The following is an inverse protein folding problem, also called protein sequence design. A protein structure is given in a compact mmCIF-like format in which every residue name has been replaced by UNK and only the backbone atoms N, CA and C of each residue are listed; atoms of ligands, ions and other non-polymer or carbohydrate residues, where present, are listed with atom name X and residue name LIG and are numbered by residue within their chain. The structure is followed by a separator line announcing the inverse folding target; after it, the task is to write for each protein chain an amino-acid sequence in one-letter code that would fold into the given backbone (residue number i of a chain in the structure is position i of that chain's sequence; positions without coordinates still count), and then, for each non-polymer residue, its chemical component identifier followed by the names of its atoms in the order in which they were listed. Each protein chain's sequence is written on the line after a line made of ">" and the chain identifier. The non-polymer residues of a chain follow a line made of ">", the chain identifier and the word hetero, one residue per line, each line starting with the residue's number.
data_IF_560341396099
#
_entry.id   IF_560341396099
#
_cell.length_a   1.000
_cell.length_b   1.000
_cell.length_c   1.000
_cell.angle_alpha   90.00
_cell.angle_beta   90.00
_cell.angle_gamma   90.00
#
_symmetry.space_group_name_H-M   'P 1'
#
loop_
_entity.id
_entity.type
_entity.pdbx_description
1 polymer ?
#
# COMPACT_ATOMS: atom_id res chain seq x y z
N UNK A 1 5.55 20.34 -2.24
CA UNK A 1 5.72 19.58 -1.06
C UNK A 1 5.17 20.76 -0.17
N UNK A 2 4.39 20.19 0.87
CA UNK A 2 3.68 21.24 2.13
C UNK A 2 3.83 20.13 3.24
N UNK A 3 4.81 20.81 4.01
CA UNK A 3 5.00 19.94 5.11
C UNK A 3 4.14 20.16 6.47
N UNK A 4 3.50 20.98 6.80
CA UNK A 4 1.87 21.09 7.39
C UNK A 4 0.61 21.70 6.59
N UNK A 5 0.09 21.03 7.03
CA UNK A 5 -1.09 20.00 8.35
C UNK A 5 0.24 18.72 8.06
N UNK A 6 0.45 18.00 9.07
CA UNK A 6 0.94 16.60 9.04
C UNK A 6 0.99 16.16 10.28
N UNK A 7 0.11 14.58 10.05
CA UNK A 7 -0.17 13.78 11.24
C UNK A 7 0.63 12.49 10.99
N UNK A 8 1.32 13.00 12.15
CA UNK A 8 2.68 11.65 12.76
C UNK A 8 1.79 10.82 13.63
N UNK A 9 1.62 9.54 13.42
CA UNK A 9 0.93 8.37 14.75
C UNK A 9 2.29 7.65 14.75
N UNK A 10 2.62 7.74 15.70
CA UNK A 10 3.60 6.98 16.51
C UNK A 10 3.22 7.25 17.86
N UNK A 11 3.73 5.88 18.61
CA UNK A 11 4.14 5.85 20.26
C UNK A 11 5.77 6.47 20.47
N UNK A 12 5.30 7.38 21.41
CA UNK A 12 6.64 8.20 21.60
C UNK A 12 7.29 7.36 22.69
N UNK A 13 8.69 7.11 22.70
CA UNK A 13 9.59 6.11 23.78
C UNK A 13 9.85 7.34 25.19
N UNK A 14 10.66 8.58 23.77
CA UNK A 14 11.12 9.67 25.19
C UNK A 14 10.80 10.86 24.25
N UNK A 15 11.48 12.10 24.85
CA UNK A 15 11.43 13.53 23.97
C UNK A 15 11.85 13.57 22.66
N UNK A 16 12.83 12.53 22.49
CA UNK A 16 13.70 12.55 21.42
C UNK A 16 12.88 11.84 19.69
N UNK A 17 11.87 11.45 20.43
CA UNK A 17 10.88 10.97 18.73
C UNK A 17 9.66 11.97 18.41
N UNK A 18 9.83 13.63 19.37
CA UNK A 18 9.26 14.52 18.75
C UNK A 18 9.95 15.55 17.88
N UNK A 19 10.06 14.95 16.21
CA UNK A 19 10.81 15.36 15.51
C UNK A 19 9.77 16.28 14.13
N UNK A 20 9.87 17.10 13.58
CA UNK A 20 9.63 17.50 12.01
C UNK A 20 8.99 16.17 11.49
N UNK A 21 8.32 16.20 10.46
CA UNK A 21 8.17 15.01 9.65
C UNK A 21 9.40 15.30 8.75
N UNK A 22 9.85 16.29 7.96
CA UNK A 22 10.79 15.78 7.43
C UNK A 22 12.35 15.13 7.93
N UNK A 23 12.44 14.90 9.39
CA UNK A 23 13.25 14.66 10.21
C UNK A 23 13.07 13.08 10.44
N UNK A 24 11.90 12.88 10.45
CA UNK A 24 11.52 12.03 10.70
C UNK A 24 11.04 10.60 9.91
N UNK A 25 10.65 11.23 8.37
CA UNK A 25 10.44 10.85 7.10
C UNK A 25 10.89 11.73 5.72
N UNK A 26 12.66 11.63 5.42
CA UNK A 26 13.36 12.33 4.63
C UNK A 26 12.73 12.55 3.19
N UNK A 27 12.09 11.41 2.94
CA UNK A 27 11.89 10.54 1.95
C UNK A 27 9.99 10.95 1.86
N UNK A 28 9.33 10.62 3.05
CA UNK A 28 7.58 10.95 2.36
C UNK A 28 7.38 11.51 3.68
N UNK A 29 7.44 12.96 3.47
CA UNK A 29 6.95 13.90 4.29
C UNK A 29 6.12 15.00 2.84
N UNK A 30 5.90 16.15 3.71
CA UNK A 30 5.34 16.66 2.36
C UNK A 30 3.56 16.93 1.90
N UNK A 31 3.04 15.75 2.84
CA UNK A 31 1.73 15.59 2.42
C UNK A 31 0.81 15.64 4.09
N UNK A 32 -0.26 14.69 3.92
CA UNK A 32 -0.68 15.01 5.69
C UNK A 32 -0.37 14.00 6.08
N UNK A 33 0.00 12.56 6.01
CA UNK A 33 0.80 11.59 6.41
C UNK A 33 2.01 10.74 5.34
N UNK A 34 2.51 9.94 6.09
CA UNK A 34 3.37 8.92 5.55
C UNK A 34 2.95 8.55 4.21
N UNK A 35 1.92 7.40 4.19
CA UNK A 35 1.29 6.98 2.93
C UNK A 35 0.79 7.88 1.80
N UNK A 36 0.19 8.98 2.15
CA UNK A 36 -0.27 10.34 1.20
C UNK A 36 1.06 10.57 0.56
N UNK A 37 2.48 10.62 1.11
CA UNK A 37 3.70 10.98 0.35
C UNK A 37 4.01 10.06 -0.52
N UNK A 38 3.62 9.19 -0.09
CA UNK A 38 4.21 7.60 -1.21
C UNK A 38 2.83 7.32 -1.87
N UNK A 39 1.98 7.69 -1.96
CA UNK A 39 1.15 8.04 -3.30
C UNK A 39 0.94 8.93 -4.20
N UNK A 40 1.75 10.25 -3.75
CA UNK A 40 2.29 11.37 -4.25
C UNK A 40 3.29 11.00 -5.43
N UNK A 41 4.21 9.61 -4.44
CA UNK A 41 5.76 9.37 -5.24
C UNK A 41 5.29 8.63 -6.59
N UNK A 42 3.96 7.37 -6.30
CA UNK A 42 3.61 6.49 -7.19
C UNK A 42 2.63 7.02 -7.71
N UNK A 43 2.25 8.27 -7.58
CA UNK A 43 1.00 9.18 -8.88
C UNK A 43 1.97 9.59 -9.90
N UNK A 44 3.32 10.33 -8.90
CA UNK A 44 3.82 11.21 -10.69
C UNK A 44 4.82 10.38 -10.91
N UNK A 45 5.66 9.28 -10.66
CA UNK A 45 5.98 8.32 -11.37
C UNK A 45 5.06 7.40 -12.20
N UNK A 46 3.96 7.03 -11.93
CA UNK A 46 3.23 6.53 -12.99
C UNK A 46 2.77 7.27 -14.03
N UNK A 47 2.68 9.30 -13.81
CA UNK A 47 2.34 9.58 -14.50
C UNK A 47 3.46 9.91 -15.40
N UNK A 48 4.82 10.23 -15.04
CA UNK A 48 5.96 10.24 -15.97
C UNK A 48 6.08 8.90 -16.56
N UNK A 49 5.89 8.01 -16.57
CA UNK A 49 5.89 6.49 -17.22
C UNK A 49 4.63 6.52 -18.52
N UNK A 50 3.33 7.19 -18.29
CA UNK A 50 2.28 6.97 -19.32
C UNK A 50 2.42 8.15 -20.02
N UNK A 51 2.78 9.40 -19.73
CA UNK A 51 2.98 10.21 -20.31
C UNK A 51 4.80 10.84 -20.46
N UNK A 52 5.10 10.59 -21.32
CA UNK A 52 7.08 11.11 -21.26
C UNK A 52 6.59 12.49 -21.42
N UNK A 53 5.81 13.15 -22.30
CA UNK A 53 5.71 14.15 -22.95
C UNK A 53 5.48 15.35 -21.71
N UNK A 54 5.05 14.66 -20.09
CA UNK A 54 5.06 15.55 -19.36
C UNK A 54 5.79 17.37 -19.37
N UNK A 55 4.86 18.11 -18.97
CA UNK A 55 5.96 18.90 -19.27
C UNK A 55 6.74 19.24 -18.10
N UNK A 56 5.51 18.54 -16.28
CA UNK A 56 6.79 18.57 -15.20
C UNK A 56 7.75 17.29 -14.89
N UNK A 57 7.96 16.72 -16.04
CA UNK A 57 8.71 15.48 -16.01
C UNK A 57 10.22 15.55 -15.72
N UNK A 58 10.78 16.55 -15.74
CA UNK A 58 12.24 16.89 -15.30
C UNK A 58 12.23 17.31 -13.63
N UNK A 59 11.01 18.17 -13.14
CA UNK A 59 11.17 18.57 -12.07
C UNK A 59 10.56 17.22 -10.82
N UNK A 60 9.95 15.97 -11.39
CA UNK A 60 9.70 14.83 -10.89
C UNK A 60 10.88 13.89 -10.65
N UNK A 61 11.86 14.19 -12.13
CA UNK A 61 13.10 13.29 -11.63
C UNK A 61 13.82 13.95 -10.76
N UNK A 62 13.90 15.26 -11.03
CA UNK A 62 14.74 15.86 -9.59
C UNK A 62 14.24 15.78 -8.43
N UNK A 63 12.75 15.62 -8.08
CA UNK A 63 12.28 14.77 -7.00
C UNK A 63 12.72 13.56 -6.52
N UNK A 64 12.84 13.40 -7.29
CA UNK A 64 13.07 11.38 -6.85
C UNK A 64 14.76 11.64 -6.39
N UNK A 65 15.38 12.12 -7.21
CA UNK A 65 16.88 12.32 -7.47
C UNK A 65 17.28 12.82 -5.75
N UNK A 66 16.54 13.97 -5.54
CA UNK A 66 16.83 14.77 -3.93
C UNK A 66 16.48 13.92 -2.62
N UNK A 67 15.63 13.35 -3.03
CA UNK A 67 15.11 12.34 -1.88
C UNK A 67 15.37 10.73 -1.73
N UNK A 68 15.42 10.35 -3.52
CA UNK A 68 15.60 8.89 -2.63
C UNK A 68 17.09 7.89 -2.91
N UNK A 69 17.75 8.84 -1.88
CA UNK A 69 19.11 8.66 -1.53
C UNK A 69 19.51 7.67 -0.58
N UNK A 70 20.08 6.79 -0.54
CA UNK A 70 21.15 5.74 0.40
C UNK A 70 20.80 6.05 2.06
N UNK A 71 21.17 7.28 1.94
CA UNK A 71 20.69 8.48 3.64
C UNK A 71 19.59 8.10 4.13
N UNK A 72 18.85 9.17 3.45
CA UNK A 72 17.38 8.97 3.53
C UNK A 72 16.71 7.27 4.06
N UNK A 73 16.94 6.57 3.32
CA UNK A 73 16.25 5.58 3.08
C UNK A 73 16.77 4.67 4.18
N UNK A 74 18.09 4.83 4.72
CA UNK A 74 18.37 4.04 5.65
C UNK A 74 17.53 5.11 7.28
N UNK A 75 17.39 6.30 7.53
CA UNK A 75 16.50 6.91 8.55
C UNK A 75 15.34 6.74 8.28
N UNK A 76 14.71 6.38 6.97
CA UNK A 76 12.87 5.58 7.17
C UNK A 76 13.06 4.40 7.95
N UNK A 77 13.91 3.64 7.38
CA UNK A 77 14.18 2.23 7.77
C UNK A 77 15.04 2.22 8.95
N UNK A 78 15.29 2.81 10.00
CA UNK A 78 15.70 3.30 11.07
C UNK A 78 14.87 3.75 12.06
N UNK A 79 13.51 4.40 11.69
CA UNK A 79 12.33 5.00 11.92
C UNK A 79 11.62 3.76 12.10
N UNK A 80 11.59 2.84 11.28
CA UNK A 80 10.68 1.53 11.33
C UNK A 80 10.98 0.51 12.00
N UNK A 81 12.11 0.25 12.15
CA UNK A 81 13.05 -0.52 12.76
C UNK A 81 13.49 -0.17 14.47
N UNK A 82 12.76 1.14 14.90
CA UNK A 82 12.70 1.86 15.92
C UNK A 82 12.08 1.21 17.18
N UNK A 83 11.85 0.49 18.16
CA UNK A 83 10.96 0.37 19.35
C UNK A 83 9.46 0.77 18.95
N UNK A 84 8.59 -0.51 19.18
CA UNK A 84 6.68 -0.09 19.24
C UNK A 84 6.33 0.37 17.60
N UNK A 85 7.46 0.50 16.21
CA UNK A 85 6.68 1.00 15.78
C UNK A 85 6.28 -0.44 14.07
N UNK A 86 5.99 -1.55 15.39
CA UNK A 86 5.61 -2.59 14.67
C UNK A 86 4.21 -2.59 13.45
N UNK A 87 3.38 -1.46 14.35
CA UNK A 87 2.03 -1.24 13.77
C UNK A 87 2.05 0.24 12.91
N UNK A 88 3.46 0.24 12.20
CA UNK A 88 3.05 2.16 11.89
C UNK A 88 2.49 1.91 10.50
N UNK A 89 1.87 2.36 9.80
CA UNK A 89 1.24 2.44 8.35
C UNK A 89 0.59 0.94 8.05
N UNK A 90 0.44 0.02 9.39
CA UNK A 90 0.03 -1.17 8.59
C UNK A 90 -1.10 -1.40 8.78
N UNK A 91 -1.72 -2.21 7.49
CA UNK A 91 -1.18 -2.53 6.24
C UNK A 91 -1.31 -1.91 5.21
N UNK A 92 -1.83 -0.52 5.02
CA UNK A 92 -1.91 0.20 4.20
C UNK A 92 -0.96 0.79 3.29
N UNK A 93 -0.48 1.71 4.03
CA UNK A 93 1.29 1.97 3.81
C UNK A 93 2.03 1.21 3.35
N UNK A 94 2.03 0.32 3.47
CA UNK A 94 2.77 -1.73 2.84
C UNK A 94 2.69 -1.83 1.89
N UNK A 95 0.95 -1.83 1.43
CA UNK A 95 0.42 -1.82 0.06
C UNK A 95 1.17 -0.77 -0.77
N UNK A 96 0.82 0.23 -0.31
CA UNK A 96 1.39 1.16 -0.78
C UNK A 96 3.12 1.53 -1.49
N UNK A 97 3.91 1.35 -0.76
CA UNK A 97 5.28 1.74 -0.80
C UNK A 97 5.62 0.55 -1.52
N UNK A 98 5.09 -1.33 -1.25
CA UNK A 98 5.20 -2.00 -2.49
C UNK A 98 4.48 -1.48 -3.80
N UNK A 99 3.38 -0.91 -3.97
CA UNK A 99 3.13 -0.58 -5.10
C UNK A 99 3.83 0.32 -5.89
N UNK A 100 4.80 1.26 -5.23
CA UNK A 100 5.47 2.54 -5.62
C UNK A 100 7.44 2.07 -5.94
N UNK A 101 7.81 0.86 -5.13
CA UNK A 101 8.33 -0.10 -5.82
C UNK A 101 8.30 -1.35 -7.03
N UNK A 102 6.98 -1.60 -6.83
CA UNK A 102 6.96 -1.85 -8.44
C UNK A 102 6.32 -1.58 -9.66
N UNK A 103 6.19 0.43 -9.17
CA UNK A 103 6.06 1.11 -10.43
C UNK A 103 7.73 1.40 -10.88
N UNK A 104 8.74 1.36 -9.79
CA UNK A 104 9.74 1.91 -10.07
C UNK A 104 10.67 0.74 -10.84
N UNK A 105 10.10 -0.24 -10.84
CA UNK A 105 10.29 -1.98 -11.48
C UNK A 105 10.09 -1.95 -13.17
N UNK A 106 8.86 -1.37 -13.12
CA UNK A 106 8.17 -1.21 -14.36
C UNK A 106 8.63 -0.52 -15.19
N UNK A 107 9.32 1.19 -14.62
CA UNK A 107 9.74 2.10 -15.25
C UNK A 107 10.17 2.04 -16.17
N UNK A 108 10.63 2.36 -17.41
CA UNK A 108 11.56 2.91 -18.26
C UNK A 108 12.53 4.10 -18.37
N UNK A 109 12.51 4.72 -17.13
CA UNK A 109 13.25 5.93 -16.86
C UNK A 109 14.38 5.36 -16.77
N UNK A 110 15.68 6.32 -17.02
CA UNK A 110 17.22 5.56 -16.97
C UNK A 110 17.44 5.66 -15.44
N UNK A 111 16.78 6.65 -15.25
CA UNK A 111 17.49 6.34 -13.15
C UNK A 111 16.48 5.26 -12.27
N UNK A 112 15.14 4.54 -13.28
CA UNK A 112 14.31 4.28 -11.89
C UNK A 112 14.80 3.22 -11.77
N UNK A 113 16.07 1.75 -12.45
CA UNK A 113 16.55 0.98 -11.89
C UNK A 113 17.59 1.62 -10.43
N UNK A 114 17.92 2.99 -10.44
CA UNK A 114 18.84 3.08 -9.55
C UNK A 114 17.97 3.37 -8.07
N UNK A 115 16.87 3.84 -8.48
CA UNK A 115 16.07 4.71 -7.45
C UNK A 115 15.20 3.22 -6.51
N UNK A 116 15.01 2.10 -7.85
CA UNK A 116 14.32 0.75 -7.30
C UNK A 116 15.69 0.16 -6.43
N UNK A 117 17.18 -0.10 -6.59
CA UNK A 117 17.84 -0.51 -5.93
C UNK A 117 18.04 0.37 -4.34
N UNK A 118 17.80 1.48 -4.17
CA UNK A 118 18.39 2.48 -3.54
C UNK A 118 17.28 2.01 -2.33
N UNK A 119 15.70 2.18 -3.12
CA UNK A 119 14.30 1.70 -2.03
C UNK A 119 14.24 0.45 -1.59
N UNK A 120 15.64 -0.97 -2.23
CA UNK A 120 15.08 -1.80 -1.67
C UNK A 120 15.39 -2.22 -0.26
N UNK A 121 16.28 -1.82 0.54
CA UNK A 121 16.27 -1.73 1.80
C UNK A 121 14.63 -1.61 2.55
N UNK A 122 14.69 -0.47 2.35
CA UNK A 122 12.75 -0.51 2.92
C UNK A 122 11.88 -1.29 2.36
N UNK A 123 11.99 -1.67 1.13
CA UNK A 123 10.71 -2.23 0.89
C UNK A 123 10.98 -4.10 0.89
N UNK A 124 11.61 -4.28 1.49
CA UNK A 124 12.23 -6.01 1.69
C UNK A 124 11.78 -5.71 3.63
N UNK A 125 12.16 -4.40 3.97
CA UNK A 125 11.89 -4.54 5.89
C UNK A 125 10.17 -4.51 5.70
N UNK A 126 9.21 -3.50 4.67
CA UNK A 126 8.05 -3.95 4.46
C UNK A 126 7.33 -4.91 4.03
N UNK A 127 8.03 -5.76 3.31
CA UNK A 127 7.58 -6.99 2.67
C UNK A 127 7.71 -8.26 3.60
N UNK A 128 8.79 -7.52 4.53
CA UNK A 128 9.30 -9.31 5.89
C UNK A 128 7.92 -8.74 6.64
N UNK A 129 7.64 -7.52 7.00
CA UNK A 129 6.65 -6.86 8.06
C UNK A 129 5.34 -7.64 7.83
N UNK A 130 5.25 -7.48 6.18
CA UNK A 130 3.27 -7.98 5.85
C UNK A 130 3.43 -9.67 6.05
N UNK A 131 4.48 -10.20 5.50
CA UNK A 131 4.60 -11.24 5.89
C UNK A 131 4.47 -12.06 6.88
N UNK A 132 5.13 -11.47 7.62
CA UNK A 132 5.10 -12.01 9.21
C UNK A 132 3.49 -11.22 10.19
N UNK A 133 3.12 -10.19 9.58
CA UNK A 133 2.12 -9.80 9.84
C UNK A 133 0.79 -10.44 9.98
N UNK A 134 0.91 -11.18 8.39
CA UNK A 134 -0.27 -12.01 7.85
C UNK A 134 -0.43 -13.27 8.88
N UNK A 135 1.25 -13.65 9.46
CA UNK A 135 1.22 -15.40 10.23
C UNK A 135 0.20 -15.08 11.34
N UNK A 136 0.12 -13.59 11.86
CA UNK A 136 -0.39 -13.35 13.41
C UNK A 136 -2.21 -13.10 13.31
N UNK A 137 -2.08 -12.68 12.48
CA UNK A 137 -3.57 -12.30 11.78
C UNK A 137 -4.30 -13.32 11.75
N UNK A 138 -5.62 -13.19 12.91
CA UNK A 138 -6.72 -13.93 12.68
C UNK A 138 -8.04 -14.14 12.15
N UNK A 139 -8.24 -12.48 11.88
CA UNK A 139 -9.06 -12.10 11.50
C UNK A 139 -9.21 -10.83 10.42
N UNK A 140 -9.55 -11.01 9.26
CA UNK A 140 -8.73 -10.34 8.66
C UNK A 140 -9.76 -8.70 8.77
N UNK A 141 -9.29 -7.39 8.32
CA UNK A 141 -9.98 -6.46 8.15
C UNK A 141 -10.80 -6.09 7.05
N UNK A 142 -12.49 -5.91 6.99
CA UNK A 142 -12.96 -5.98 5.83
C UNK A 142 -13.43 -4.90 5.61
N UNK A 143 -13.33 -4.07 7.10
CA UNK A 143 -14.21 -2.56 6.73
C UNK A 143 -13.12 -1.47 5.89
N UNK A 144 -14.10 -0.53 5.18
CA UNK A 144 -13.22 0.24 4.11
C UNK A 144 -12.46 1.32 3.94
N UNK A 145 -12.16 1.23 5.52
CA UNK A 145 -10.70 1.87 5.92
C UNK A 145 -9.30 2.24 5.65
N UNK A 146 -8.54 2.62 5.94
CA UNK A 146 -6.88 2.33 5.81
C UNK A 146 -6.52 1.00 6.54
N UNK A 147 -6.85 0.24 7.49
CA UNK A 147 -6.71 -0.88 7.75
C UNK A 147 -7.14 -2.31 7.15
N UNK A 148 -8.00 -1.87 5.92
CA UNK A 148 -8.56 -3.13 5.12
C UNK A 148 -7.54 -3.83 4.44
N UNK A 149 -7.57 -5.47 5.35
CA UNK A 149 -6.63 -6.28 4.58
C UNK A 149 -6.60 -6.60 3.26
N UNK A 150 -7.78 -6.71 2.45
CA UNK A 150 -7.86 -7.29 1.05
C UNK A 150 -7.11 -6.30 -0.13
N UNK A 151 -7.24 -5.12 0.07
CA UNK A 151 -7.02 -3.94 -0.20
C UNK A 151 -5.06 -4.08 -0.45
N UNK A 152 -4.93 -4.00 0.85
CA UNK A 152 -3.27 -3.90 0.92
C UNK A 152 -2.80 -5.22 0.23
N UNK A 153 -3.62 -6.38 0.31
CA UNK A 153 -2.66 -7.39 -0.30
C UNK A 153 -2.98 -7.52 -1.74
N UNK A 154 -3.87 -7.34 -2.08
CA UNK A 154 -4.08 -6.87 -3.93
C UNK A 154 -3.06 -6.21 -4.43
N UNK A 155 -2.06 -4.64 -3.69
CA UNK A 155 -1.26 -4.39 -4.26
C UNK A 155 0.06 -4.55 -4.02
N UNK A 156 0.17 -5.61 -2.89
CA UNK A 156 1.75 -6.69 -2.73
C UNK A 156 1.55 -7.54 -3.69
N UNK A 157 0.38 -8.39 -3.97
CA UNK A 157 0.78 -9.41 -4.48
C UNK A 157 0.95 -8.68 -5.96
N UNK A 158 0.53 -7.70 -6.68
CA UNK A 158 1.00 -6.79 -7.93
C UNK A 158 2.21 -6.98 -7.56
N UNK A 159 2.92 -6.28 -6.83
CA UNK A 159 4.27 -6.80 -6.77
C UNK A 159 5.35 -7.34 -6.49
N UNK A 160 4.25 -8.62 -5.65
CA UNK A 160 5.20 -10.13 -5.69
C UNK A 160 5.69 -10.81 -7.08
N UNK A 161 4.36 -10.53 -8.03
CA UNK A 161 4.86 -11.12 -9.33
C UNK A 161 5.21 -10.07 -9.91
N UNK A 162 5.49 -9.21 -10.30
CA UNK A 162 6.17 -8.10 -11.09
C UNK A 162 8.19 -8.17 -10.76
N UNK A 163 8.17 -8.73 -9.57
CA UNK A 163 9.40 -9.08 -9.39
C UNK A 163 9.63 -10.44 -8.85
N UNK A 164 8.85 -10.91 -9.24
CA UNK A 164 9.10 -12.54 -8.94
C UNK A 164 9.13 -13.51 -7.82
N UNK A 165 8.94 -12.53 -6.79
CA UNK A 165 8.71 -13.04 -5.06
C UNK A 165 8.01 -13.95 -5.12
N UNK A 166 8.19 -15.24 -5.25
CA UNK A 166 7.39 -16.54 -5.15
C UNK A 166 6.70 -16.74 -3.36
N UNK A 167 7.73 -16.38 -2.23
CA UNK A 167 7.37 -16.50 -1.18
C UNK A 167 5.94 -15.51 -0.48
N UNK A 168 6.12 -14.49 -1.30
CA UNK A 168 5.38 -13.15 -0.94
C UNK A 168 3.93 -13.67 -1.41
N UNK A 169 4.31 -14.07 -2.60
CA UNK A 169 2.86 -14.28 -3.55
C UNK A 169 2.20 -15.22 -2.86
N UNK A 170 2.88 -16.64 -2.70
CA UNK A 170 2.46 -17.71 -1.57
C UNK A 170 1.55 -17.69 -0.32
N UNK A 171 2.53 -16.38 0.13
CA UNK A 171 2.07 -15.83 1.37
C UNK A 171 0.85 -15.46 2.04
N UNK A 172 0.48 -14.54 0.72
CA UNK A 172 -0.60 -13.88 0.37
C UNK A 172 -2.03 -14.91 -0.27
N UNK A 173 -1.94 -15.81 -1.52
CA UNK A 173 -2.66 -16.98 -1.80
C UNK A 173 -2.92 -17.32 -0.83
N UNK A 174 -2.49 -17.67 -0.10
CA UNK A 174 -2.90 -18.87 1.60
C UNK A 174 -3.89 -17.88 2.56
N UNK A 175 -3.46 -16.32 2.76
CA UNK A 175 -4.56 -15.79 3.61
C UNK A 175 -5.44 -15.36 2.60
N UNK A 176 -5.45 -15.00 1.33
CA UNK A 176 -6.73 -14.96 0.55
C UNK A 176 -7.59 -16.75 0.93
N UNK A 177 -7.23 -17.49 0.55
CA UNK A 177 -7.73 -18.65 0.65
C UNK A 177 -8.41 -18.72 2.59
N UNK A 178 -7.23 -18.49 3.14
CA UNK A 178 -8.08 -18.74 4.78
C UNK A 178 -9.13 -17.58 4.91
N UNK A 179 -8.89 -16.32 4.28
CA UNK A 179 -10.06 -15.43 5.19
C UNK A 179 -11.27 -15.30 4.32
N UNK A 180 -11.23 -15.44 3.15
CA UNK A 180 -11.82 -15.24 2.12
C UNK A 180 -12.64 -16.04 0.77
N UNK A 181 -11.98 -17.36 0.94
CA UNK A 181 -12.66 -18.04 -0.08
C UNK A 181 -13.75 -18.46 0.29
N UNK A 182 -14.31 -19.09 1.79
CA UNK A 182 -15.70 -19.55 2.09
C UNK A 182 -16.58 -18.00 2.18
N UNK A 183 -16.50 -16.56 1.81
CA UNK A 183 -17.30 -15.77 2.19
C UNK A 183 -18.42 -15.83 1.32
N UNK A 184 -19.44 -15.58 1.54
CA UNK A 184 -20.69 -15.67 0.89
C UNK A 184 -21.61 -14.68 1.19
N UNK A 185 -22.24 -13.86 0.33
CA UNK A 185 -23.56 -12.92 0.85
C UNK A 185 -22.87 -12.13 1.75
N UNK A 186 -21.91 -11.34 1.46
CA UNK A 186 -21.53 -10.18 2.09
C UNK A 186 -22.64 -8.85 2.36
N UNK A 187 -22.27 -8.58 3.57
CA UNK A 187 -23.54 -7.53 4.07
C UNK A 187 -23.54 -6.39 3.16
N UNK A 188 -22.72 -6.15 2.04
CA UNK A 188 -22.90 -4.64 1.51
C UNK A 188 -23.89 -3.51 1.46
N UNK A 189 -25.31 -4.24 2.38
CA UNK A 189 -26.03 -2.73 2.05
C UNK A 189 -25.81 -1.93 3.93
N UNK A 190 -24.50 -2.46 3.87
CA UNK A 190 -24.13 -1.58 5.54
C UNK A 190 -22.60 -0.79 4.82
N UNK A 191 -22.29 -0.52 3.69
CA UNK A 191 -21.72 0.18 2.85
C UNK A 191 -22.45 0.92 2.24
N UNK A 192 -21.39 2.56 2.44
CA UNK A 192 -20.18 2.74 3.32
C UNK A 192 -20.90 3.12 4.27
N UNK A 193 -19.80 2.42 5.52
CA UNK A 193 -19.85 2.74 7.10
C UNK A 193 -19.39 4.13 6.99
N UNK A 194 -19.74 4.89 8.23
CA UNK A 194 -19.26 6.15 8.69
C UNK A 194 -17.34 6.74 8.64
N UNK A 195 -16.97 6.34 8.26
CA UNK A 195 -15.35 6.10 8.14
C UNK A 195 -14.59 5.86 7.08
N UNK A 196 -15.47 4.80 6.07
CA UNK A 196 -15.13 3.91 5.08
C UNK A 196 -15.05 4.90 3.74
N UNK A 197 -13.72 4.44 2.66
CA UNK A 197 -13.89 5.72 2.08
C UNK A 197 -13.52 4.83 0.30
N UNK A 198 -13.51 3.64 0.92
CA UNK A 198 -13.31 2.03 0.02
C UNK A 198 -14.06 1.48 -0.01
N UNK A 199 -15.00 0.70 -0.81
CA UNK A 199 -15.72 -0.55 -0.27
C UNK A 199 -14.93 -1.87 0.03
N UNK A 200 -15.51 -2.27 1.19
CA UNK A 200 -14.70 -3.33 2.06
C UNK A 200 -15.01 -4.78 0.69
N UNK A 201 -16.46 -4.59 0.22
CA UNK A 201 -17.15 -5.93 -0.67
C UNK A 201 -15.88 -6.04 -2.28
N UNK A 202 -16.20 -4.46 -2.36
CA UNK A 202 -15.18 -4.46 -3.98
C UNK A 202 -13.56 -4.72 -3.81
N UNK A 203 -12.77 -4.51 -2.76
CA UNK A 203 -11.71 -4.63 -2.09
C UNK A 203 -11.18 -5.92 -2.12
N UNK A 204 -12.50 -6.80 -1.40
CA UNK A 204 -12.38 -8.30 -1.22
C UNK A 204 -12.26 -9.04 -2.68
N UNK A 205 -13.47 -8.61 -3.51
CA UNK A 205 -13.69 -9.17 -4.86
C UNK A 205 -12.53 -9.11 -6.15
N UNK A 206 -11.69 -7.62 -5.67
CA UNK A 206 -10.93 -7.14 -6.58
C UNK A 206 -9.25 -8.03 -6.00
N UNK A 207 -9.10 -8.55 -4.96
CA UNK A 207 -8.21 -9.43 -4.25
C UNK A 207 -8.92 -10.75 -5.12
N UNK A 208 -10.15 -11.25 -4.49
CA UNK A 208 -10.05 -12.19 -5.17
C UNK A 208 -10.77 -12.90 -6.46
N UNK A 209 -10.55 -11.96 -7.31
CA UNK A 209 -10.13 -12.05 -8.62
C UNK A 209 -8.87 -12.32 -9.38
N UNK A 210 -8.15 -11.70 -8.66
CA UNK A 210 -6.92 -12.61 -8.64
C UNK A 210 -5.96 -13.55 -8.54
N UNK A 211 -6.29 -14.14 -7.35
CA UNK A 211 -6.17 -15.25 -7.06
C UNK A 211 -7.49 -16.47 -7.00
N UNK A 212 -8.31 -16.30 -7.24
CA UNK A 212 -9.33 -17.56 -7.55
C UNK A 212 -8.98 -18.01 -8.89
N UNK A 213 -9.11 -19.03 -9.42
CA UNK A 213 -9.43 -19.46 -11.06
C UNK A 213 -11.19 -19.79 -10.88
N UNK A 214 -11.68 -19.93 -9.80
CA UNK A 214 -13.25 -19.90 -9.59
C UNK A 214 -14.11 -18.68 -9.01
N UNK A 215 -13.61 -17.12 -9.53
CA UNK A 215 -14.00 -16.16 -9.21
C UNK A 215 -15.64 -16.17 -9.75
N UNK A 216 -15.80 -15.70 -10.60
CA UNK A 216 -17.16 -15.97 -11.18
C UNK A 216 -18.57 -16.52 -10.26
N UNK A 217 -17.89 -17.69 -9.99
CA UNK A 217 -18.85 -18.43 -9.42
C UNK A 217 -19.14 -18.21 -7.81
N UNK A 218 -17.47 -17.61 -7.28
CA UNK A 218 -17.12 -17.00 -5.92
C UNK A 218 -17.84 -15.93 -6.06
N UNK A 219 -17.84 -15.05 -6.56
CA UNK A 219 -18.29 -13.51 -7.06
C UNK A 219 -20.37 -13.78 -6.95
N UNK A 220 -20.75 -14.49 -7.81
CA UNK A 220 -21.86 -14.59 -7.42
C UNK A 220 -22.32 -15.37 -6.15
N UNK A 221 -22.15 -15.93 -5.85
CA UNK A 221 -22.31 -16.50 -4.30
C UNK A 221 -21.81 -15.38 -3.41
N UNK A 222 -20.75 -14.51 -3.05
CA UNK A 222 -20.32 -13.45 -2.23
C UNK A 222 -21.11 -12.10 -2.48
N UNK A 223 -21.79 -11.32 -3.41
CA UNK A 223 -22.05 -10.60 -3.54
C UNK A 223 -23.56 -10.81 -4.45
N UNK A 224 -24.56 -11.71 -4.55
CA UNK A 224 -25.58 -12.16 -5.30
C UNK A 224 -26.58 -11.14 -5.88
N UNK A 225 -26.46 -9.97 -5.28
CA UNK A 225 -27.40 -9.07 -5.66
C UNK A 225 -26.90 -7.46 -5.62
N UNK A 226 -25.73 -7.99 -5.75
CA UNK A 226 -24.42 -6.26 -6.32
C UNK A 226 -25.16 -5.17 -6.85
N UNK A 227 -25.89 -5.74 -8.23
CA UNK A 227 -26.76 -5.24 -9.07
C UNK A 227 -28.17 -4.19 -8.46
N UNK A 228 -28.79 -4.45 -7.15
CA UNK A 228 -29.39 -4.14 -6.02
C UNK A 228 -28.74 -3.19 -4.72
N UNK A 229 -27.33 -3.17 -4.68
CA UNK A 229 -26.91 -2.04 -3.97
C UNK A 229 -26.36 -0.75 -3.89
N UNK A 230 -27.04 0.31 -4.00
CA UNK A 230 -27.24 1.33 -4.57
C UNK A 230 -25.75 1.58 -4.40
N UNK A 231 -25.37 1.72 -3.51
CA UNK A 231 -24.12 2.50 -2.87
C UNK A 231 -22.58 1.96 -3.71
N UNK A 232 -22.48 0.71 -4.31
CA UNK A 232 -21.72 -0.10 -5.02
C UNK A 232 -21.66 0.31 -6.59
N UNK A 233 -22.96 1.04 -6.99
CA UNK A 233 -23.49 1.17 -8.12
C UNK A 233 -23.46 2.88 -8.54
N UNK A 234 -23.61 3.40 -7.62
CA UNK A 234 -23.69 4.81 -7.61
C UNK A 234 -22.70 5.90 -6.83
N UNK A 235 -21.36 5.17 -7.03
CA UNK A 235 -20.14 5.83 -5.97
C UNK A 235 -20.59 7.69 -5.91
#
# INVERSE_FOLDING_TARGET
>A
RQEYPNHIMHLLNDDGDVLPPRELHPIFYGCFDWHSAVHGYWLLLRCVRLYPELPCRDAIVALFDEHLTEENVAKELAYFTAPFRASFERPYGYGWLLALAQELKQSSLPQAAGWYQTLEPLTQDIRNRLVDYLGKLTYPIRVGTHYNTAFSLALALDYGRAVGDKALEQAILAAAERFYLADTRYPAHYEPGGDEYISGALTEALLMSKVSEGFPAWFDAFLPEVGAVTALMNP
#
